data_IF_052144324659
#
_entry.id   IF_052144324659
#
_cell.length_a   1.000
_cell.length_b   1.000
_cell.length_c   1.000
_cell.angle_alpha   90.00
_cell.angle_beta   90.00
_cell.angle_gamma   90.00
#
_symmetry.space_group_name_H-M   'P 1'
#
loop_
_entity.id
_entity.type
_entity.pdbx_description
1 polymer ?
#
# COMPACT_ATOMS: atom_id res chain seq x y z
N UNK A 1 -0.60 -0.88 -22.36
CA UNK A 1 -1.24 0.35 -21.22
C UNK A 1 -0.07 0.05 -20.59
N UNK A 2 0.22 1.34 -19.58
CA UNK A 2 0.91 1.18 -18.62
C UNK A 2 0.45 0.87 -17.50
N UNK A 3 1.20 0.01 -16.30
CA UNK A 3 0.32 -0.68 -15.33
C UNK A 3 0.44 0.85 -14.66
N UNK A 4 -0.67 0.51 -13.34
CA UNK A 4 -0.90 0.89 -12.30
C UNK A 4 -0.44 1.33 -11.42
N UNK A 5 0.26 2.54 -10.58
CA UNK A 5 0.85 2.20 -9.27
C UNK A 5 -0.37 2.97 -8.43
N UNK A 6 -0.60 1.96 -6.86
CA UNK A 6 -1.48 2.23 -5.74
C UNK A 6 -0.83 2.66 -4.35
N UNK A 7 -0.64 3.69 -4.03
CA UNK A 7 -0.34 3.39 -2.23
C UNK A 7 -1.13 3.85 -1.37
N UNK A 8 -1.29 2.48 -0.75
CA UNK A 8 -1.77 2.72 1.10
C UNK A 8 -1.50 3.12 1.69
N UNK A 9 -2.04 4.38 2.48
CA UNK A 9 -0.48 5.37 3.38
C UNK A 9 -1.68 6.21 4.49
N UNK A 10 -1.28 5.96 5.71
CA UNK A 10 -1.55 7.03 7.20
C UNK A 10 -0.90 7.14 7.62
N UNK A 11 -0.73 7.97 8.34
CA UNK A 11 0.08 8.30 9.82
C UNK A 11 -0.43 7.45 10.82
N UNK A 12 -1.52 7.19 10.76
CA UNK A 12 -2.21 6.20 12.26
C UNK A 12 -2.08 5.17 12.11
N UNK A 13 -1.33 4.03 13.10
CA UNK A 13 -1.51 2.70 12.53
C UNK A 13 -2.78 2.34 13.37
N UNK A 14 -2.62 0.59 13.18
CA UNK A 14 -4.40 0.35 12.95
C UNK A 14 -5.31 0.31 12.30
N UNK A 15 -5.47 0.93 11.38
CA UNK A 15 -6.50 2.11 10.65
C UNK A 15 -6.90 1.07 9.34
N UNK A 16 -6.11 -0.55 9.38
CA UNK A 16 -6.73 -1.01 8.53
C UNK A 16 -5.89 -0.74 6.52
N UNK A 17 -4.79 -0.51 6.98
CA UNK A 17 -3.99 -0.03 6.13
C UNK A 17 -3.51 -1.69 5.04
N UNK A 18 -3.14 -2.48 5.47
CA UNK A 18 -2.00 -3.77 5.37
C UNK A 18 -3.38 -4.66 4.70
N UNK A 19 -5.06 -5.01 5.25
CA UNK A 19 -6.03 -5.57 4.96
C UNK A 19 -6.13 -4.55 3.80
N UNK A 20 -6.34 -3.33 3.69
CA UNK A 20 -7.00 -2.90 2.48
C UNK A 20 -6.30 -3.61 1.27
N UNK A 21 -4.61 -3.32 1.37
CA UNK A 21 -3.18 -3.93 0.70
C UNK A 21 -3.81 -4.72 -0.27
N UNK A 22 -3.81 -5.92 0.93
CA UNK A 22 -3.56 -7.20 1.01
C UNK A 22 -5.31 -7.60 0.01
N UNK A 23 -6.44 -7.02 0.80
CA UNK A 23 -7.44 -7.60 -0.27
C UNK A 23 -7.92 -7.09 -1.66
N UNK A 24 -7.59 -6.11 -1.41
CA UNK A 24 -7.28 -5.17 -3.04
C UNK A 24 -6.12 -6.22 -4.19
N UNK A 25 -5.20 -6.27 -3.59
CA UNK A 25 -4.07 -7.14 -4.35
C UNK A 25 -4.58 -8.77 -4.74
N UNK A 26 -5.37 -9.40 -3.51
CA UNK A 26 -6.06 -10.18 -3.91
C UNK A 26 -7.08 -10.36 -5.06
N UNK A 27 -7.97 -9.40 -4.83
CA UNK A 27 -9.23 -8.91 -6.14
C UNK A 27 -8.71 -8.34 -7.34
N UNK A 28 -7.37 -7.72 -7.46
CA UNK A 28 -6.90 -7.33 -9.14
C UNK A 28 -6.25 -9.09 -9.25
N UNK A 29 -5.52 -9.62 -8.67
CA UNK A 29 -5.22 -11.10 -9.10
C UNK A 29 -6.40 -12.19 -9.66
N UNK A 30 -7.73 -12.24 -8.82
CA UNK A 30 -8.95 -12.87 -9.00
C UNK A 30 -9.43 -12.36 -10.48
N UNK A 31 -9.59 -11.17 -11.09
CA UNK A 31 -9.94 -10.40 -12.21
C UNK A 31 -8.85 -10.56 -12.83
N UNK A 32 -7.60 -12.14 -12.93
CA UNK A 32 -6.67 -11.86 -14.09
C UNK A 32 -5.65 -10.68 -14.45
N UNK A 33 -5.25 -9.56 -13.33
CA UNK A 33 -4.37 -8.31 -13.10
C UNK A 33 -3.28 -9.32 -12.67
N UNK A 34 -2.09 -9.12 -13.85
CA UNK A 34 -1.13 -9.22 -12.77
C UNK A 34 0.05 -8.59 -11.94
N UNK A 35 -0.18 -8.79 -10.38
CA UNK A 35 -0.40 -7.95 -9.68
C UNK A 35 0.78 -7.91 -8.50
N UNK A 36 1.56 -6.71 -8.83
CA UNK A 36 2.75 -6.87 -7.51
C UNK A 36 2.25 -6.48 -6.33
N UNK A 37 2.18 -6.65 -5.62
CA UNK A 37 2.40 -5.63 -3.72
C UNK A 37 3.56 -5.89 -3.40
N UNK A 38 4.15 -4.00 -2.81
CA UNK A 38 5.04 -3.66 -2.25
C UNK A 38 5.39 -3.34 -1.03
N UNK A 39 5.72 -4.09 0.39
CA UNK A 39 5.52 -4.09 1.69
C UNK A 39 6.59 -3.51 1.95
N UNK A 40 6.31 -1.84 2.36
CA UNK A 40 7.25 -1.23 3.27
C UNK A 40 7.37 -0.96 4.81
N UNK A 41 6.40 -1.42 5.24
CA UNK A 41 6.32 -1.33 6.96
C UNK A 41 7.14 -2.39 6.96
N UNK A 42 8.00 -2.19 8.15
CA UNK A 42 8.76 -3.22 9.18
C UNK A 42 8.18 -3.83 9.55
N UNK A 43 6.97 -3.98 9.79
CA UNK A 43 6.25 -5.32 10.57
C UNK A 43 5.61 -6.31 9.82
N UNK A 44 6.42 -6.06 8.42
CA UNK A 44 5.97 -6.97 7.69
C UNK A 44 4.43 -8.30 7.24
N UNK A 45 3.52 -6.81 7.83
CA UNK A 45 2.32 -7.40 8.08
C UNK A 45 1.57 -7.96 6.59
N UNK A 46 1.94 -7.07 5.72
CA UNK A 46 1.15 -7.52 3.94
C UNK A 46 1.63 -8.79 3.41
N UNK A 47 3.30 -9.12 3.77
CA UNK A 47 4.15 -10.03 3.37
C UNK A 47 3.78 -11.13 3.89
N UNK A 48 3.20 -11.15 5.75
CA UNK A 48 2.73 -12.62 6.07
C UNK A 48 1.40 -12.65 5.71
N UNK A 49 0.88 -12.08 5.66
CA UNK A 49 -0.85 -12.06 4.86
C UNK A 49 -1.22 -12.62 3.22
N UNK A 50 0.11 -12.45 2.63
CA UNK A 50 -0.01 -12.59 1.22
C UNK A 50 0.63 -14.26 1.24
N UNK A 51 2.18 -14.46 2.46
CA UNK A 51 2.42 -15.59 1.98
C UNK A 51 1.45 -17.02 2.69
N UNK A 52 0.73 -16.63 3.36
CA UNK A 52 -0.30 -17.15 4.23
C UNK A 52 -0.16 -18.02 5.76
N UNK A 53 -0.41 -19.15 5.23
CA UNK A 53 -0.08 -20.67 6.27
C UNK A 53 1.48 -20.74 6.78
N UNK A 54 2.53 -20.91 5.76
CA UNK A 54 3.75 -20.62 6.03
C UNK A 54 4.43 -19.26 6.28
N UNK A 55 3.44 -18.31 6.43
CA UNK A 55 4.21 -16.95 6.37
C UNK A 55 5.56 -16.96 7.14
N UNK A 56 5.87 -17.44 8.02
CA UNK A 56 7.10 -17.35 8.82
C UNK A 56 8.50 -17.91 8.17
N UNK A 57 8.21 -19.22 7.33
CA UNK A 57 9.37 -19.73 6.83
C UNK A 57 8.97 -19.44 5.75
N UNK A 58 8.42 -18.56 4.33
CA UNK A 58 8.77 -17.92 3.57
C UNK A 58 9.40 -16.40 3.66
N UNK A 59 8.78 -15.90 4.77
CA UNK A 59 9.65 -14.27 5.35
C UNK A 59 11.04 -14.78 5.78
N UNK A 60 11.21 -15.89 6.74
CA UNK A 60 12.78 -16.20 6.78
C UNK A 60 13.49 -17.00 5.29
N UNK A 61 13.40 -17.61 4.24
CA UNK A 61 13.45 -17.56 3.34
C UNK A 61 13.74 -16.20 2.35
N UNK A 62 12.99 -15.20 2.53
CA UNK A 62 13.57 -13.84 1.71
C UNK A 62 14.38 -13.23 2.79
N UNK A 63 14.66 -13.79 4.00
CA UNK A 63 15.80 -12.86 4.64
C UNK A 63 17.11 -13.51 4.47
N UNK A 64 17.03 -14.84 4.30
CA UNK A 64 18.15 -15.68 3.52
C UNK A 64 18.57 -15.48 2.28
N UNK A 65 17.74 -15.29 1.27
CA UNK A 65 18.14 -15.43 0.21
C UNK A 65 18.08 -13.58 -0.35
N UNK A 66 18.17 -12.79 0.50
CA UNK A 66 18.36 -11.43 -0.20
C UNK A 66 17.14 -11.22 -0.96
N UNK A 67 16.28 -11.22 -0.72
CA UNK A 67 14.90 -10.81 -1.44
C UNK A 67 13.70 -9.86 -0.88
N UNK A 68 14.19 -8.92 -0.07
CA UNK A 68 13.57 -7.72 0.28
C UNK A 68 13.89 -6.61 0.21
N UNK A 69 13.09 -5.74 0.93
CA UNK A 69 12.92 -4.34 1.00
C UNK A 69 14.49 -4.09 1.35
N UNK A 70 14.70 -4.26 2.75
CA UNK A 70 15.51 -4.23 3.39
C UNK A 70 17.44 -4.29 2.73
N UNK A 71 16.85 -5.58 1.62
CA UNK A 71 18.55 -5.64 1.06
C UNK A 71 18.06 -4.79 0.13
N UNK A 72 17.24 -4.67 -0.69
CA UNK A 72 17.01 -3.44 -1.54
C UNK A 72 17.79 -2.54 -1.34
N UNK A 73 17.36 -1.78 0.04
CA UNK A 73 17.57 -0.54 0.40
C UNK A 73 19.45 -0.60 0.49
N UNK A 74 19.87 -1.76 0.74
CA UNK A 74 21.38 -1.74 1.60
C UNK A 74 22.24 -1.66 0.19
N UNK A 75 21.58 -2.59 -1.05
CA UNK A 75 22.23 -2.33 -2.30
C UNK A 75 22.74 -1.15 -2.67
N UNK A 76 21.04 -0.40 -2.82
CA UNK A 76 21.21 0.76 -3.49
C UNK A 76 22.19 1.82 -2.56
N UNK A 77 22.03 1.62 -1.75
CA UNK A 77 22.67 3.12 -1.35
C UNK A 77 23.43 3.08 -0.20
N UNK A 78 23.85 2.17 0.36
CA UNK A 78 24.90 1.47 0.70
C UNK A 78 26.28 -0.05 0.05
N UNK A 79 25.62 -0.12 -0.64
CA UNK A 79 26.60 -0.95 -1.55
C UNK A 79 26.85 -0.22 -2.95
N UNK A 80 28.04 -0.77 -3.62
CA UNK A 80 28.63 -0.49 -4.92
C UNK A 80 28.16 -0.25 -6.08
N UNK A 81 27.07 -0.92 -5.87
CA UNK A 81 26.36 -1.47 -7.29
C UNK A 81 24.74 -0.97 -7.09
N UNK A 82 24.17 -0.54 -8.23
CA UNK A 82 22.85 -0.06 -8.31
C UNK A 82 22.10 -1.42 -8.92
N UNK A 83 20.61 -2.09 -7.99
CA UNK A 83 20.07 -3.74 -8.28
C UNK A 83 18.62 -2.42 -8.34
N UNK A 84 17.59 -3.25 -9.37
CA UNK A 84 16.74 -2.91 -9.88
C UNK A 84 15.38 -3.74 -8.69
N UNK A 85 14.81 -3.01 -8.31
CA UNK A 85 13.68 -3.83 -7.21
C UNK A 85 12.96 -4.76 -7.66
N UNK A 86 13.09 -4.74 -9.45
CA UNK A 86 12.73 -6.49 -10.25
C UNK A 86 13.28 -7.56 -9.11
N UNK A 87 14.81 -7.62 -8.48
CA UNK A 87 15.57 -8.51 -8.45
C UNK A 87 15.18 -8.67 -7.06
N UNK A 88 14.19 -8.07 -6.43
CA UNK A 88 13.63 -8.54 -4.93
C UNK A 88 12.31 -9.01 -5.16
N UNK A 89 11.57 -9.15 -5.99
CA UNK A 89 10.53 -9.61 -6.29
C UNK A 89 10.30 -11.57 -5.97
N UNK A 90 9.88 -11.81 -4.98
CA UNK A 90 9.54 -13.32 -4.83
C UNK A 90 7.81 -13.53 -5.88
N UNK A 91 8.13 -13.92 -6.63
CA UNK A 91 6.58 -14.25 -7.90
C UNK A 91 5.84 -15.90 -7.10
N UNK A 92 4.54 -15.47 -7.66
CA UNK A 92 3.55 -16.47 -6.89
C UNK A 92 3.23 -16.04 -5.41
N UNK A 93 3.73 -15.43 -5.11
CA UNK A 93 3.69 -15.26 -3.62
C UNK A 93 2.65 -15.46 -2.61
N UNK A 94 1.32 -15.44 -3.08
CA UNK A 94 0.15 -15.80 -2.82
C UNK A 94 0.14 -17.23 -2.19
N UNK A 95 -0.87 -17.50 -1.07
CA UNK A 95 -0.85 -19.03 -1.45
C UNK A 95 -2.65 -18.92 -1.41
N UNK A 96 -2.95 -17.91 -1.86
CA UNK A 96 -4.69 -17.58 -2.51
C UNK A 96 -4.80 -18.36 -3.77
N UNK A 97 -6.44 -18.91 -4.05
CA UNK A 97 -6.56 -19.34 -5.38
C UNK A 97 -7.67 -18.94 -5.43
N UNK A 98 -8.30 -19.00 -6.74
CA UNK A 98 -9.80 -18.34 -7.30
C UNK A 98 -9.95 -19.06 -8.56
N UNK A 99 -10.69 -19.57 -8.53
CA UNK A 99 -11.38 -20.86 -9.89
C UNK A 99 -10.56 -22.23 -9.72
N UNK A 100 -9.79 -22.72 -8.98
CA UNK A 100 -8.70 -23.34 -9.01
C UNK A 100 -8.11 -23.14 -9.36
N UNK A 101 -7.29 -22.07 -9.35
CA UNK A 101 -6.00 -21.48 -9.74
C UNK A 101 -4.91 -20.86 -8.82
N UNK A 102 -3.87 -20.62 -8.20
CA UNK A 102 -3.35 -19.89 -8.09
C UNK A 102 -3.73 -18.20 -8.31
N UNK A 103 -3.49 -17.24 -7.51
CA UNK A 103 -3.72 -16.10 -7.87
C UNK A 103 -2.14 -15.28 -8.68
N UNK A 104 -2.13 -14.63 -9.57
CA UNK A 104 -0.84 -14.03 -10.29
C UNK A 104 -0.01 -12.58 -9.28
N UNK A 105 0.07 -12.90 -8.00
CA UNK A 105 0.28 -12.22 -7.18
C UNK A 105 2.08 -11.98 -6.59
N UNK A 106 2.45 -11.28 -7.15
CA UNK A 106 4.32 -11.42 -6.56
C UNK A 106 4.19 -10.06 -5.34
N UNK A 107 5.55 -10.62 -4.91
CA UNK A 107 5.59 -9.85 -3.57
C UNK A 107 6.74 -9.20 -3.62
N UNK A 108 7.11 -7.73 -3.02
CA UNK A 108 8.52 -7.32 -2.73
C UNK A 108 8.31 -7.59 -0.93
N UNK A 109 9.10 -8.37 -0.27
CA UNK A 109 8.59 -8.59 0.89
C UNK A 109 9.01 -7.69 1.84
N UNK A 110 8.53 -7.04 2.82
CA UNK A 110 9.18 -6.67 4.00
C UNK A 110 9.96 -7.36 4.98
N UNK A 111 10.48 -7.04 5.85
CA UNK A 111 11.35 -7.53 7.01
C UNK A 111 11.20 -6.55 8.07
N UNK A 112 11.45 -7.17 9.73
CA UNK A 112 11.77 -6.53 10.52
C UNK A 112 12.94 -6.15 10.59
N UNK A 113 14.09 -6.09 9.83
CA UNK A 113 15.29 -5.21 9.04
C UNK A 113 15.02 -4.12 8.78
N UNK A 114 14.00 -3.98 7.79
CA UNK A 114 13.79 -2.56 6.96
C UNK A 114 14.17 -1.05 7.87
N UNK A 115 13.49 -1.50 9.38
CA UNK A 115 13.69 0.13 10.25
C UNK A 115 15.16 0.43 10.53
N UNK A 116 15.90 -1.11 10.61
CA UNK A 116 17.60 -1.03 10.76
C UNK A 116 18.38 -0.62 9.48
N UNK A 117 17.91 -0.89 8.26
CA UNK A 117 18.36 -0.32 7.04
C UNK A 117 18.05 0.67 6.58
N UNK A 118 16.65 1.25 6.92
CA UNK A 118 16.70 2.62 6.62
C UNK A 118 17.35 3.49 7.41
N UNK A 119 17.68 3.30 9.62
CA UNK A 119 18.92 4.09 9.88
C UNK A 119 19.91 3.82 9.86
N UNK A 120 20.60 3.07 9.00
CA UNK A 120 21.42 2.50 8.61
C UNK A 120 21.80 3.32 7.63
N UNK A 121 21.15 3.37 6.56
CA UNK A 121 20.99 4.22 5.23
C UNK A 121 21.40 5.90 5.83
N UNK A 122 20.53 6.19 6.43
CA UNK A 122 20.39 7.91 7.21
C UNK A 122 22.19 7.80 7.98
N UNK A 123 22.35 6.92 8.58
CA UNK A 123 23.78 7.59 9.34
C UNK A 123 24.71 7.52 8.35
N UNK A 124 24.70 6.19 7.78
CA UNK A 124 25.94 6.12 6.50
C UNK A 124 25.96 7.66 5.78
N UNK A 125 24.67 7.70 4.80
CA UNK A 125 24.73 8.86 4.26
C UNK A 125 25.38 10.50 4.72
N UNK A 126 24.60 10.04 5.78
CA UNK A 126 25.01 11.35 6.87
C UNK A 126 26.54 11.80 7.25
N UNK A 127 26.75 10.77 7.57
CA UNK A 127 29.13 10.82 7.83
C UNK A 127 29.44 10.78 6.50
N UNK A 128 29.11 10.17 5.34
CA UNK A 128 29.15 10.98 3.78
C UNK A 128 28.93 12.48 3.62
N UNK A 129 28.36 13.05 4.14
CA UNK A 129 28.42 14.86 3.89
C UNK A 129 26.69 14.96 3.06
N UNK A 130 25.92 13.55 3.60
CA UNK A 130 24.55 14.09 2.92
C UNK A 130 23.85 15.22 3.65
N UNK A 131 23.28 15.87 3.30
CA UNK A 131 22.10 16.72 4.19
C UNK A 131 20.76 15.72 4.11
N UNK A 132 19.97 15.65 4.89
CA UNK A 132 18.76 14.96 5.21
C UNK A 132 17.66 15.08 3.25
N UNK A 133 18.01 16.17 3.01
CA UNK A 133 17.00 16.89 1.94
C UNK A 133 17.78 16.03 1.00
N UNK A 134 19.26 15.67 0.50
CA UNK A 134 19.75 15.18 -0.23
C UNK A 134 19.53 13.30 -0.27
N UNK A 135 19.24 12.80 1.04
CA UNK A 135 19.38 11.46 1.14
C UNK A 135 17.35 11.20 0.67
N UNK A 136 17.00 12.21 1.17
CA UNK A 136 15.32 11.90 0.36
C UNK A 136 15.17 12.02 -0.79
N UNK A 137 15.48 12.96 -1.57
CA UNK A 137 16.09 13.12 -2.93
C UNK A 137 16.55 12.05 -3.70
N UNK A 138 17.46 11.34 -3.22
CA UNK A 138 17.68 10.29 -3.47
C UNK A 138 17.15 8.89 -3.61
N UNK A 139 16.55 8.73 -2.49
CA UNK A 139 15.62 7.42 -2.23
C UNK A 139 14.64 7.92 -2.99
N UNK A 140 13.98 9.06 -3.40
CA UNK A 140 12.81 9.35 -3.53
C UNK A 140 13.42 9.01 -5.35
N UNK A 141 14.02 9.60 -6.27
CA UNK A 141 14.57 9.10 -7.37
C UNK A 141 14.60 7.56 -7.75
N UNK A 142 15.50 6.99 -6.81
CA UNK A 142 15.64 5.75 -7.09
C UNK A 142 14.64 5.07 -7.09
N UNK A 143 13.18 5.22 -6.13
CA UNK A 143 12.13 4.43 -6.08
C UNK A 143 11.04 5.19 -6.97
N UNK A 144 10.96 6.15 -7.19
CA UNK A 144 9.95 6.55 -8.54
C UNK A 144 10.28 5.69 -10.28
N UNK A 145 12.13 5.71 -10.39
CA UNK A 145 12.92 5.19 -11.26
C UNK A 145 12.28 3.30 -11.26
N UNK A 146 12.25 2.98 -10.06
CA UNK A 146 11.62 1.63 -10.19
C UNK A 146 10.28 1.48 -9.98
N UNK A 147 9.58 2.22 -9.81
CA UNK A 147 8.07 2.40 -9.67
C UNK A 147 7.76 2.22 -11.02
N UNK A 148 8.24 3.06 -11.85
CA UNK A 148 8.00 3.46 -13.23
C UNK A 148 8.54 1.89 -14.33
N UNK A 149 9.38 1.18 -13.55
CA UNK A 149 10.04 0.27 -14.25
C UNK A 149 8.93 -1.02 -13.89
N UNK A 150 8.49 -1.49 -13.05
CA UNK A 150 7.63 -2.12 -12.12
C UNK A 150 5.87 -2.10 -12.94
N UNK A 151 5.79 -0.98 -13.49
CA UNK A 151 4.41 -0.27 -14.34
C UNK A 151 4.49 -1.07 -15.66
N UNK A 152 5.96 -1.50 -15.96
CA UNK A 152 5.70 -2.19 -17.71
C UNK A 152 5.82 -3.50 -17.31
N UNK A 153 5.71 -3.82 -15.88
CA UNK A 153 5.76 -5.38 -16.33
C UNK A 153 4.55 -5.93 -15.13
N UNK A 154 3.97 -5.41 -14.14
CA UNK A 154 2.68 -5.49 -13.98
C UNK A 154 1.86 -4.72 -14.48
N UNK A 155 0.25 -5.37 -14.06
CA UNK A 155 -0.67 -4.37 -14.23
C UNK A 155 -0.89 -3.53 -13.38
N UNK A 156 -0.89 -3.72 -12.31
CA UNK A 156 -1.01 -2.89 -10.72
C UNK A 156 0.13 -3.33 -10.07
N UNK A 157 0.83 -2.10 -9.39
CA UNK A 157 1.35 -2.56 -8.21
C UNK A 157 1.01 -1.11 -6.84
N UNK A 158 0.89 -2.22 -5.80
CA UNK A 158 0.29 -1.80 -4.57
C UNK A 158 1.46 -1.95 -3.50
N UNK A 159 1.31 -0.70 -3.33
CA UNK A 159 2.60 -0.28 -1.89
C UNK A 159 2.01 -0.25 -0.27
N UNK A 160 1.66 -1.14 0.33
CA UNK A 160 1.74 -1.04 1.75
C UNK A 160 2.91 -0.07 2.86
N UNK A 161 1.89 1.38 2.63
CA UNK A 161 3.42 1.79 3.60
C UNK A 161 2.91 1.51 5.45
N UNK A 162 4.19 2.19 5.38
CA UNK A 162 4.35 2.74 6.98
C UNK A 162 3.21 3.62 7.80
N UNK A 163 3.23 3.36 9.24
CA UNK A 163 2.05 4.39 9.80
C UNK A 163 3.49 5.76 9.39
N UNK A 164 3.47 6.64 8.72
CA UNK A 164 3.66 8.34 8.92
C UNK A 164 4.38 8.66 7.61
N UNK A 165 4.83 9.60 7.18
CA UNK A 165 5.78 10.26 6.42
C UNK A 165 7.12 9.53 6.42
N UNK A 166 7.85 9.12 6.17
CA UNK A 166 9.01 8.44 5.03
C UNK A 166 9.45 8.96 3.77
N UNK A 167 10.72 8.97 3.67
CA UNK A 167 11.33 9.16 2.45
C UNK A 167 11.01 8.63 1.82
N UNK A 168 11.09 7.09 1.95
CA UNK A 168 10.31 5.99 1.14
C UNK A 168 8.66 6.21 0.66
N UNK A 169 7.65 6.61 1.64
CA UNK A 169 6.39 7.07 1.74
C UNK A 169 6.18 7.86 0.83
N UNK A 170 7.02 9.19 0.78
CA UNK A 170 6.70 10.10 0.34
C UNK A 170 7.12 9.85 -1.41
N UNK A 171 8.03 9.25 -1.41
CA UNK A 171 8.82 8.78 -2.93
C UNK A 171 7.44 8.01 -3.31
N UNK A 172 7.11 6.74 -2.81
CA UNK A 172 5.97 5.88 -3.21
C UNK A 172 4.82 7.10 -3.68
N UNK A 173 4.20 7.28 -2.75
CA UNK A 173 3.39 8.23 -2.75
C UNK A 173 3.14 8.96 -4.53
N UNK A 174 4.91 10.08 -4.60
CA UNK A 174 5.04 10.36 -5.82
C UNK A 174 4.71 10.32 -6.74
N UNK A 175 4.59 8.57 -6.99
CA UNK A 175 4.82 7.69 -8.37
C UNK A 175 3.54 7.41 -7.97
N UNK A 176 2.42 7.18 -7.44
CA UNK A 176 0.80 6.55 -7.43
C UNK A 176 0.25 7.45 -8.42
N UNK A 177 -0.38 6.70 -9.29
CA UNK A 177 -1.60 7.18 -9.61
C UNK A 177 -2.66 7.45 -8.91
N UNK A 178 -3.12 6.44 -7.31
CA UNK A 178 -3.89 6.46 -6.54
C UNK A 178 -3.14 6.10 -5.41
N UNK A 179 -3.89 7.33 -4.39
CA UNK A 179 -3.41 7.24 -2.75
C UNK A 179 -4.94 6.82 -2.11
N UNK A 180 -4.68 5.70 -1.81
CA UNK A 180 -5.76 5.39 -0.88
C UNK A 180 -5.31 5.83 0.62
N UNK A 181 -6.16 6.26 1.61
CA UNK A 181 -5.59 6.59 3.01
C UNK A 181 -6.96 5.82 3.60
N UNK A 182 -7.19 4.78 4.06
CA UNK A 182 -7.76 4.23 5.20
C UNK A 182 -8.03 4.68 6.66
N UNK A 183 -8.97 5.47 6.65
CA UNK A 183 -9.39 6.31 8.20
C UNK A 183 -10.50 5.76 9.01
N UNK A 184 -10.57 5.39 9.71
CA UNK A 184 -11.54 5.39 11.55
C UNK A 184 -12.02 6.43 11.26
N UNK A 185 -13.84 6.35 11.15
CA UNK A 185 -14.59 7.60 11.38
C UNK A 185 -14.85 8.33 12.66
N UNK A 186 -13.63 8.44 13.48
CA UNK A 186 -13.82 8.80 15.33
C UNK A 186 -12.87 10.24 14.64
N UNK A 187 -13.77 11.30 16.00
CA UNK A 187 -13.07 12.24 15.78
C UNK A 187 -10.97 12.63 15.98
N UNK A 188 -10.60 11.76 16.68
CA UNK A 188 -8.86 11.47 16.56
C UNK A 188 -8.60 11.09 15.17
N UNK A 189 -9.13 10.41 14.16
CA UNK A 189 -8.74 9.77 13.16
C UNK A 189 -9.29 10.90 12.20
N UNK A 190 -10.00 11.68 12.30
CA UNK A 190 -10.62 12.51 11.50
C UNK A 190 -9.18 13.92 11.79
N UNK A 191 -9.15 14.35 12.54
CA UNK A 191 -8.08 15.66 13.05
C UNK A 191 -6.88 14.92 12.42
N UNK A 192 -6.17 13.86 12.47
CA UNK A 192 -5.03 13.13 11.80
C UNK A 192 -5.04 13.21 10.44
N UNK A 193 -6.39 12.88 9.88
CA UNK A 193 -6.68 13.05 8.35
C UNK A 193 -6.20 14.28 7.76
N UNK A 194 -6.90 15.41 8.39
CA UNK A 194 -6.90 16.87 7.71
C UNK A 194 -4.98 17.00 7.72
N UNK A 195 -4.10 16.59 8.73
CA UNK A 195 -3.41 17.10 8.61
C UNK A 195 -2.28 15.92 7.93
N UNK A 196 -2.31 14.97 7.81
CA UNK A 196 -2.02 13.62 6.91
C UNK A 196 -2.06 14.00 5.17
N UNK A 197 -3.54 14.47 5.24
CA UNK A 197 -3.57 14.83 3.36
C UNK A 197 -2.76 15.77 3.32
N UNK A 198 -2.73 17.42 4.14
CA UNK A 198 -2.24 18.21 4.10
C UNK A 198 -0.55 18.08 3.68
N UNK A 199 -0.31 17.53 4.68
CA UNK A 199 1.17 16.98 4.15
C UNK A 199 1.46 16.12 2.51
N UNK A 200 0.59 15.33 2.91
CA UNK A 200 0.79 14.66 1.10
C UNK A 200 0.52 15.56 0.16
N UNK A 201 -0.56 16.66 0.51
CA UNK A 201 -0.65 17.22 -1.19
C UNK A 201 0.38 18.35 -1.05
N UNK A 202 0.85 19.25 -0.14
CA UNK A 202 1.99 19.63 -0.13
C UNK A 202 3.59 19.06 -0.83
N UNK A 203 3.78 17.83 -0.23
CA UNK A 203 4.43 17.37 -1.16
C UNK A 203 4.48 16.79 -2.23
N UNK A 204 2.95 16.51 -2.81
CA UNK A 204 3.06 16.43 -4.03
C UNK A 204 3.01 17.79 -4.97
N UNK A 205 2.13 18.88 -4.34
CA UNK A 205 2.30 20.64 -5.06
C UNK A 205 3.62 20.67 -5.38
N UNK A 206 4.58 20.27 -4.53
CA UNK A 206 6.06 20.93 -4.54
C UNK A 206 6.97 20.37 -5.21
N UNK A 207 6.26 18.46 -6.24
CA UNK A 207 6.44 18.13 -7.07
C UNK A 207 5.97 18.31 -8.79
N UNK A 208 5.32 19.23 -8.49
CA UNK A 208 3.91 19.58 -9.77
C UNK A 208 3.02 18.69 -10.00
N UNK A 209 3.00 17.84 -9.27
CA UNK A 209 1.66 16.35 -9.25
C UNK A 209 0.52 17.40 -8.60
N UNK A 210 -0.78 16.79 -8.69
CA UNK A 210 -2.05 17.18 -8.30
C UNK A 210 -3.10 16.08 -7.65
N UNK A 211 -2.45 15.13 -7.87
CA UNK A 211 -3.61 14.05 -7.52
C UNK A 211 -3.84 14.17 -5.88
N UNK A 212 -4.93 13.77 -5.86
CA UNK A 212 -5.67 13.69 -4.31
C UNK A 212 -6.05 12.55 -3.52
N UNK A 213 -5.47 12.55 -2.84
CA UNK A 213 -5.65 11.61 -1.44
C UNK A 213 -7.10 11.17 -1.83
N UNK A 214 -7.39 9.98 -1.65
CA UNK A 214 -8.87 9.29 -1.59
C UNK A 214 -9.25 8.50 -0.15
N UNK A 215 -10.01 8.86 0.93
CA UNK A 215 -10.27 8.07 2.05
C UNK A 215 -10.73 7.17 1.46
N UNK A 216 -10.91 6.02 2.74
CA UNK A 216 -11.31 4.80 2.54
C UNK A 216 -11.96 5.33 3.86
N UNK A 217 -13.05 4.95 4.44
CA UNK A 217 -13.10 5.07 5.51
C UNK A 217 -13.45 3.12 5.83
N UNK A 218 -12.80 2.82 7.34
CA UNK A 218 -12.58 1.59 7.85
C UNK A 218 -13.22 1.47 9.43
N UNK A 219 -13.04 0.07 9.59
CA UNK A 219 -13.49 -0.33 10.83
C UNK A 219 -14.40 0.22 11.03
N UNK A 220 -15.59 0.60 10.73
CA UNK A 220 -17.02 1.46 10.64
C UNK A 220 -17.93 0.01 11.81
N UNK A 221 -18.38 0.28 12.87
CA UNK A 221 -18.77 -0.21 14.00
C UNK A 221 -20.34 0.33 13.32
N UNK A 222 -21.28 1.29 12.73
CA UNK A 222 -22.12 1.52 12.77
C UNK A 222 -22.81 1.83 13.91
N UNK A 223 -22.20 2.77 14.72
CA UNK A 223 -22.54 3.86 16.30
C UNK A 223 -22.92 4.53 15.46
N UNK A 224 -23.87 5.29 16.23
CA UNK A 224 -24.47 6.97 16.11
C UNK A 224 -23.36 7.96 15.92
N UNK A 225 -22.37 7.91 16.91
CA UNK A 225 -21.36 8.63 16.61
C UNK A 225 -20.31 8.42 15.29
N UNK A 226 -19.73 7.26 14.99
CA UNK A 226 -19.38 7.13 13.22
C UNK A 226 -19.97 7.57 12.44
N UNK A 227 -21.24 6.60 12.40
CA UNK A 227 -22.06 7.96 11.67
C UNK A 227 -22.37 9.02 11.30
N UNK A 228 -22.14 10.03 12.15
CA UNK A 228 -22.34 11.27 11.91
C UNK A 228 -20.98 11.89 11.26
N UNK A 229 -19.91 11.16 12.05
CA UNK A 229 -18.16 11.32 11.72
C UNK A 229 -18.13 11.18 10.43
N UNK A 230 -18.51 9.85 10.08
CA UNK A 230 -18.40 9.74 8.60
C UNK A 230 -19.13 10.82 7.61
N UNK A 231 -20.48 11.32 7.74
CA UNK A 231 -21.39 11.79 7.52
C UNK A 231 -20.59 13.26 7.40
N UNK A 232 -19.91 14.20 8.08
CA UNK A 232 -19.38 15.00 8.09
C UNK A 232 -17.76 14.73 6.84
N UNK A 233 -17.24 13.38 7.42
CA UNK A 233 -16.26 13.74 6.86
C UNK A 233 -16.13 13.49 4.77
N UNK A 234 -17.91 13.22 4.56
CA UNK A 234 -18.52 12.96 3.24
C UNK A 234 -18.61 14.24 3.08
N UNK A 235 -19.11 15.21 3.55
CA UNK A 235 -19.63 16.67 3.54
C UNK A 235 -18.40 17.46 2.99
N UNK A 236 -17.45 17.30 4.13
CA UNK A 236 -15.81 17.91 3.36
C UNK A 236 -15.23 17.55 2.44
N UNK A 237 -15.67 16.56 2.09
CA UNK A 237 -14.70 15.72 0.64
C UNK A 237 -16.07 16.52 -0.29
N UNK A 238 -16.99 16.58 -0.41
CA UNK A 238 -17.66 17.52 -1.36
C UNK A 238 -17.52 18.74 -1.46
N UNK A 239 -16.54 19.39 -0.61
CA UNK A 239 -16.32 21.07 -0.53
C UNK A 239 -15.34 20.93 -1.83
N UNK A 240 -15.47 22.14 -2.75
CA UNK A 240 -14.39 22.24 -4.06
C UNK A 240 -12.88 22.28 -3.78
N UNK A 241 -12.81 23.15 -2.50
CA UNK A 241 -12.04 23.02 -1.91
C UNK A 241 -10.80 22.14 -0.88
N UNK A 242 -12.02 21.00 -1.15
CA UNK A 242 -11.16 20.07 -0.16
C UNK A 242 -9.85 19.30 -1.05
N UNK A 243 -8.89 18.95 0.06
CA UNK A 243 -7.58 18.14 0.18
C UNK A 243 -7.89 16.79 -0.17
N UNK A 244 -9.02 16.50 0.10
CA UNK A 244 -9.44 14.72 -0.33
C UNK A 244 -10.62 14.73 -1.35
N UNK A 245 -10.66 13.49 -1.96
CA UNK A 245 -12.13 12.66 -2.18
C UNK A 245 -12.35 11.42 -0.73
N UNK A 246 -13.22 10.91 -0.81
CA UNK A 246 -13.91 9.94 -0.09
C UNK A 246 -14.43 8.53 -1.25
N UNK A 247 -14.20 7.41 -0.58
CA UNK A 247 -14.77 6.13 -1.53
C UNK A 247 -16.03 5.86 -0.62
N UNK A 248 -17.46 5.57 -1.55
CA UNK A 248 -18.35 5.18 -0.96
C UNK A 248 -18.56 4.06 -0.43
N UNK A 249 -17.42 3.17 -0.47
CA UNK A 249 -17.42 1.85 0.28
C UNK A 249 -16.81 2.18 1.16
N UNK A 250 -17.20 1.66 2.45
CA UNK A 250 -16.93 1.47 4.15
C UNK A 250 -16.53 -0.16 4.45
N UNK A 251 -15.22 -0.21 4.91
CA UNK A 251 -15.29 -1.53 5.32
C UNK A 251 -15.38 -1.21 7.15
N UNK A 252 -16.67 -2.39 7.33
CA UNK A 252 -16.75 -2.36 8.65
C UNK A 252 -15.73 -3.12 9.67
N UNK A 253 -16.44 -3.03 11.11
CA UNK A 253 -15.17 -3.26 11.36
C UNK A 253 -16.07 -4.64 12.27
N UNK A 254 -15.47 -6.13 11.34
CA UNK A 254 -16.07 -7.33 11.44
C UNK A 254 -14.80 -8.24 11.38
N UNK A 255 -14.61 -9.47 12.23
CA UNK A 255 -13.87 -10.09 12.24
C UNK A 255 -13.41 -11.08 10.79
N UNK A 256 -13.99 -11.36 9.65
CA UNK A 256 -13.63 -11.32 8.68
C UNK A 256 -12.83 -10.28 7.77
N UNK A 257 -12.56 -9.13 8.45
CA UNK A 257 -11.51 -8.06 7.97
C UNK A 257 -9.76 -8.84 8.94
N UNK A 258 -10.50 -9.79 10.07
CA UNK A 258 -8.77 -9.56 10.51
C UNK A 258 -8.73 -11.27 10.16
N UNK A 259 -8.46 -11.56 9.07
CA UNK A 259 -7.95 -12.91 8.36
C UNK A 259 -6.90 -13.30 9.35
N UNK A 260 -6.42 -14.27 10.05
CA UNK A 260 -5.52 -14.96 10.35
C UNK A 260 -4.96 -16.62 9.26
N UNK A 261 -4.05 -16.08 9.17
CA UNK A 261 -3.72 -17.17 7.93
C UNK A 261 -3.12 -18.75 8.28
N UNK A 262 -3.00 -18.62 9.75
CA UNK A 262 -2.72 -19.78 9.91
C UNK A 262 -3.83 -20.47 10.37
N UNK A 263 -5.20 -19.84 10.69
CA UNK A 263 -6.72 -20.64 10.91
C UNK A 263 -6.80 -21.02 9.41
N UNK A 264 -6.65 -20.82 8.81
CA UNK A 264 -7.45 -21.04 7.03
C UNK A 264 -6.89 -22.21 6.35
N UNK A 265 -5.93 -22.36 6.66
CA UNK A 265 -4.85 -23.74 6.06
C UNK A 265 -4.26 -24.17 4.89
N UNK A 266 -3.55 -24.72 4.40
CA UNK A 266 -2.56 -24.45 2.92
C UNK A 266 -3.78 -24.03 1.62
N UNK A 267 -3.50 -23.32 0.93
CA UNK A 267 -4.64 -22.83 -0.44
C UNK A 267 -5.46 -22.64 -0.31
N UNK A 268 -6.25 -21.48 0.63
CA UNK A 268 -7.24 -21.06 1.21
C UNK A 268 -8.18 -20.53 -0.47
N UNK A 269 -9.53 -20.71 -0.33
CA UNK A 269 -9.95 -19.75 -1.60
C UNK A 269 -10.19 -18.17 -1.79
N UNK A 270 -10.12 -17.44 -2.38
CA UNK A 270 -10.32 -16.00 -1.93
C UNK A 270 -11.89 -15.96 -0.77
N UNK A 271 -12.84 -16.64 -1.38
CA UNK A 271 -13.74 -16.45 -0.65
C UNK A 271 -13.88 -17.10 0.83
N UNK A 272 -13.17 -18.17 1.43
CA UNK A 272 -12.14 -18.30 2.15
C UNK A 272 -11.64 -17.86 3.31
N UNK A 273 -11.04 -16.80 2.30
CA UNK A 273 -10.16 -15.75 3.23
C UNK A 273 -10.47 -14.37 3.28
N UNK A 274 -11.51 -14.26 2.80
CA UNK A 274 -12.95 -12.87 3.01
C UNK A 274 -13.80 -13.54 2.77
N UNK A 275 -14.85 -14.13 3.88
CA UNK A 275 -16.14 -15.09 3.94
C UNK A 275 -17.22 -13.67 3.88
N UNK A 276 -18.15 -14.50 3.04
CA UNK A 276 -18.91 -13.93 3.54
C UNK A 276 -19.56 -12.57 2.77
N UNK A 277 -19.68 -11.49 3.83
CA UNK A 277 -19.82 -9.86 3.47
C UNK A 277 -18.41 -8.57 3.29
N UNK A 278 -17.34 -9.72 3.64
CA UNK A 278 -16.29 -9.58 3.29
C UNK A 278 -15.89 -9.25 2.09
N UNK A 279 -16.12 -10.20 1.15
CA UNK A 279 -15.96 -10.51 -0.13
C UNK A 279 -16.88 -9.77 -1.25
N UNK A 280 -17.83 -9.31 -0.72
CA UNK A 280 -18.88 -8.26 -1.42
C UNK A 280 -18.18 -6.67 -1.35
N UNK A 281 -17.79 -6.62 -0.07
CA UNK A 281 -17.02 -5.01 0.36
C UNK A 281 -15.76 -5.21 -0.45
N UNK A 282 -15.03 -5.68 -0.38
CA UNK A 282 -13.88 -6.14 -1.15
C UNK A 282 -13.74 -5.77 -2.70
N UNK A 283 -14.72 -6.81 -3.28
CA UNK A 283 -15.21 -6.34 -4.65
C UNK A 283 -15.87 -4.97 -5.08
N UNK A 284 -16.37 -4.79 -4.25
CA UNK A 284 -17.45 -3.15 -4.52
C UNK A 284 -15.86 -2.14 -4.69
N UNK A 285 -15.35 -2.30 -3.06
CA UNK A 285 -14.08 -1.40 -3.21
C UNK A 285 -13.23 -1.62 -5.01
N UNK A 286 -12.27 -2.68 -4.89
CA UNK A 286 -12.28 -3.48 -6.06
C UNK A 286 -12.38 -2.73 -7.68
N UNK A 287 -13.85 -2.67 -7.74
CA UNK A 287 -14.94 -1.28 -9.01
C UNK A 287 -14.64 -0.60 -8.67
N UNK A 288 -14.93 0.42 -7.54
CA UNK A 288 -14.50 1.87 -7.03
C UNK A 288 -13.19 2.44 -7.19
N UNK A 289 -12.07 1.44 -7.19
CA UNK A 289 -10.95 1.57 -7.39
C UNK A 289 -10.65 1.44 -8.67
N UNK A 290 -11.14 0.60 -9.43
CA UNK A 290 -11.33 0.41 -11.17
C UNK A 290 -11.43 1.70 -11.93
N UNK A 291 -12.91 2.14 -11.07
CA UNK A 291 -12.89 3.55 -11.72
C UNK A 291 -12.89 4.57 -11.59
N UNK A 292 -12.00 4.87 -10.33
CA UNK A 292 -11.24 6.40 -10.26
C UNK A 292 -10.08 5.96 -11.15
N UNK A 293 -9.32 5.13 -11.27
CA UNK A 293 -7.96 4.75 -12.16
C UNK A 293 -8.40 4.94 -13.41
N UNK A 294 -9.93 4.93 -13.89
CA UNK A 294 -10.04 5.08 -15.26
C UNK A 294 -10.37 6.54 -15.62
N UNK A 295 -10.87 7.26 -14.90
CA UNK A 295 -11.30 8.57 -14.74
C UNK A 295 -9.85 9.53 -14.72
N UNK A 296 -9.03 9.05 -13.77
CA UNK A 296 -7.69 9.66 -14.01
C UNK A 296 -7.18 9.65 -15.53
N UNK A 297 -7.14 8.55 -15.97
CA UNK A 297 -6.76 7.99 -17.22
C UNK A 297 -7.08 9.45 -18.49
N UNK A 298 -8.33 9.71 -18.29
CA UNK A 298 -9.21 10.31 -19.22
C UNK A 298 -8.32 11.47 -19.29
N UNK A 299 -8.03 12.21 -17.80
CA UNK A 299 -7.69 13.27 -17.47
C UNK A 299 -6.39 13.87 -18.17
N UNK A 300 -5.53 13.03 -18.18
CA UNK A 300 -3.95 12.81 -18.25
C UNK A 300 -3.63 13.42 -20.35
N UNK A 301 -5.34 12.71 -20.43
CA UNK A 301 -4.81 12.17 -22.04
C UNK A 301 -5.59 13.49 -22.91
N UNK A 302 -6.20 14.49 -22.06
CA UNK A 302 -7.43 15.88 -22.77
C UNK A 302 -6.30 17.21 -22.44
#
# INVERSE_FOLDING_TARGET
>A
MLGRVISVANSKGGVGKTTTTVSLAEAFAAEGYKTLVVDLDSQANASLLIYGENGDERLYDAIHNYTNVSDYLRENFLGECFAHMTKFIVPHASDVTFMGKPLDLSLVPATPGLRRAERELIYILTEQGYSMTAIEGRVGLRLRQDMSDLRKQYDVVICDCPPGISAMTEATLSASDLIIVPTIPDFMSTLGLDLFTGDIIDSLKKRGLSNRPVVLPTKFDGSPHQSIVLEAMRDGAADPDSEYDIFQTVIPQKSEFAANPVELGANPTLAQKWPGEALTTVNTLYQEVQAKLAAQATTVAA
#
